data_IF_941002186510
#
_entry.id   IF_941002186510
#
_cell.length_a   1.000
_cell.length_b   1.000
_cell.length_c   1.000
_cell.angle_alpha   90.00
_cell.angle_beta   90.00
_cell.angle_gamma   90.00
#
_symmetry.space_group_name_H-M   'P 1'
#
loop_
_entity.id
_entity.type
_entity.pdbx_description
1 polymer ?
#
# COMPACT_ATOMS: atom_id res chain seq x y z
N UNK A 1 0.67 -23.34 -20.68
CA UNK A 1 1.33 -23.71 -19.93
C UNK A 1 0.85 -25.09 -19.28
N UNK A 2 1.15 -26.59 -19.10
CA UNK A 2 0.20 -27.30 -18.35
C UNK A 2 0.07 -26.85 -16.89
N UNK A 3 -0.84 -26.72 -16.26
CA UNK A 3 -1.41 -26.38 -15.03
C UNK A 3 -0.57 -27.57 -13.91
N UNK A 4 -0.02 -28.40 -14.41
CA UNK A 4 0.71 -29.19 -13.59
C UNK A 4 2.45 -28.68 -12.75
N UNK A 5 2.90 -27.73 -12.64
CA UNK A 5 3.57 -27.23 -12.53
C UNK A 5 3.68 -25.58 -11.03
N UNK A 6 2.47 -25.52 -11.11
CA UNK A 6 2.53 -24.72 -10.30
C UNK A 6 1.07 -25.19 -9.25
N UNK A 7 1.75 -25.19 -8.37
CA UNK A 7 1.05 -25.44 -6.49
C UNK A 7 -0.16 -24.44 -6.82
N UNK A 8 -1.23 -24.59 -6.62
CA UNK A 8 -2.07 -23.86 -6.03
C UNK A 8 -2.74 -24.86 -5.06
N UNK A 9 -3.81 -24.04 -4.26
CA UNK A 9 -5.17 -24.23 -3.26
C UNK A 9 -5.44 -26.27 -2.86
N UNK A 10 -5.80 -26.22 -4.18
CA UNK A 10 -6.47 -27.68 -4.73
C UNK A 10 -5.48 -28.41 -4.33
N UNK A 11 -4.06 -28.36 -5.30
CA UNK A 11 -3.10 -29.40 -4.70
C UNK A 11 -2.46 -29.56 -3.16
N UNK A 12 -2.66 -28.02 -2.88
CA UNK A 12 -1.56 -28.47 -1.58
C UNK A 12 -2.97 -29.39 -0.70
N UNK A 13 -3.88 -28.17 -0.67
CA UNK A 13 -5.50 -29.48 0.15
C UNK A 13 -5.23 -30.67 0.43
N UNK A 14 -5.35 -31.50 -1.22
CA UNK A 14 -5.16 -32.97 -1.74
C UNK A 14 -3.65 -33.32 -1.26
N UNK A 15 -2.60 -33.25 -1.22
CA UNK A 15 -1.60 -33.44 -1.06
C UNK A 15 -0.95 -33.76 0.62
N UNK A 16 -1.21 -32.10 1.27
CA UNK A 16 -1.28 -32.27 2.77
C UNK A 16 -2.06 -33.24 3.25
N UNK A 17 -3.86 -33.19 3.01
CA UNK A 17 -4.77 -33.46 3.51
C UNK A 17 -4.40 -35.30 3.06
N UNK A 18 -4.17 -36.17 2.19
CA UNK A 18 -3.52 -37.26 1.84
C UNK A 18 -2.53 -37.76 2.91
N UNK A 19 -1.47 -36.77 3.36
CA UNK A 19 -0.06 -36.66 4.42
C UNK A 19 -0.64 -36.88 5.50
N UNK A 20 -2.02 -36.20 6.00
CA UNK A 20 -2.56 -36.16 7.44
C UNK A 20 -3.51 -37.44 7.71
N UNK A 21 -4.39 -37.23 6.62
CA UNK A 21 -5.66 -37.99 6.98
C UNK A 21 -5.79 -39.45 5.81
N UNK A 22 -4.73 -39.32 4.84
CA UNK A 22 -4.62 -40.99 4.42
C UNK A 22 -5.43 -40.75 3.15
N UNK A 23 -6.25 -39.54 3.17
CA UNK A 23 -7.20 -39.35 1.99
C UNK A 23 -7.28 -38.13 0.87
N UNK A 24 -7.56 -37.97 -0.04
CA UNK A 24 -6.94 -37.04 -1.21
C UNK A 24 -8.46 -36.09 -1.46
N UNK A 25 -9.95 -36.43 -0.79
CA UNK A 25 -11.07 -35.57 -1.06
C UNK A 25 -12.13 -36.29 0.04
N UNK A 26 -13.05 -35.44 0.11
CA UNK A 26 -14.15 -35.86 1.10
C UNK A 26 -14.14 -34.76 2.38
N UNK A 27 -13.27 -34.33 2.88
CA UNK A 27 -12.60 -33.92 4.08
C UNK A 27 -13.57 -33.31 4.95
N UNK A 28 -13.96 -33.31 6.13
CA UNK A 28 -15.10 -33.09 6.65
C UNK A 28 -14.85 -31.37 7.03
N UNK A 29 -15.76 -30.34 7.51
CA UNK A 29 -14.99 -28.99 7.83
C UNK A 29 -14.01 -28.60 8.60
N UNK A 30 -13.61 -29.52 9.55
CA UNK A 30 -13.25 -29.59 10.44
C UNK A 30 -11.47 -29.64 9.96
N UNK A 31 -11.36 -31.25 9.25
CA UNK A 31 -10.02 -31.58 9.00
C UNK A 31 -10.22 -30.36 7.81
N UNK A 32 -10.76 -30.07 6.82
CA UNK A 32 -10.44 -28.84 5.82
C UNK A 32 -9.88 -27.58 6.59
N UNK A 33 -10.06 -27.39 7.78
CA UNK A 33 -9.60 -25.77 8.60
C UNK A 33 -8.45 -26.55 8.95
N UNK A 34 -8.45 -27.43 9.50
CA UNK A 34 -6.85 -27.88 9.83
C UNK A 34 -5.78 -28.13 9.17
N UNK A 35 -6.43 -28.46 7.44
CA UNK A 35 -5.48 -28.33 6.37
C UNK A 35 -5.59 -26.91 6.21
N UNK A 36 -5.77 -26.41 5.72
CA UNK A 36 -5.63 -25.08 5.90
C UNK A 36 -4.87 -24.19 7.02
N UNK A 37 -4.86 -24.65 7.99
CA UNK A 37 -3.98 -23.84 8.81
C UNK A 37 -2.60 -24.61 8.43
N UNK A 38 -2.21 -25.69 8.45
CA UNK A 38 -1.22 -26.66 8.11
C UNK A 38 -0.98 -25.85 6.74
N UNK A 39 -1.82 -25.53 6.00
CA UNK A 39 -1.13 -24.99 4.41
C UNK A 39 -0.49 -23.00 5.13
N UNK A 40 -1.34 -22.70 5.56
CA UNK A 40 -0.88 -21.24 5.98
C UNK A 40 0.43 -20.92 6.99
N UNK A 41 0.46 -22.12 7.83
CA UNK A 41 1.46 -21.54 8.70
C UNK A 41 2.55 -22.52 7.71
N UNK A 42 2.64 -23.00 6.91
CA UNK A 42 4.06 -23.46 5.81
C UNK A 42 4.25 -22.46 5.26
N UNK A 43 3.11 -21.87 4.43
CA UNK A 43 3.30 -20.62 3.66
C UNK A 43 3.71 -19.15 4.60
N UNK A 44 3.45 -19.17 5.84
CA UNK A 44 4.09 -18.35 6.92
C UNK A 44 5.70 -18.24 7.15
N UNK A 45 5.98 -19.62 7.18
CA UNK A 45 7.46 -19.71 7.17
C UNK A 45 8.38 -19.63 5.68
N UNK A 46 8.11 -20.08 4.94
CA UNK A 46 8.50 -19.70 3.99
C UNK A 46 8.72 -18.04 3.04
N UNK A 47 7.67 -16.97 3.49
CA UNK A 47 7.54 -16.18 3.34
C UNK A 47 8.37 -15.20 4.63
N UNK A 48 8.58 -15.83 6.06
CA UNK A 48 9.52 -15.15 6.84
C UNK A 48 10.38 -15.68 7.01
N UNK A 49 11.31 -16.74 6.05
CA UNK A 49 12.17 -16.86 5.73
C UNK A 49 13.72 -15.80 5.25
N UNK A 50 12.77 -15.42 4.37
CA UNK A 50 13.43 -14.07 3.24
C UNK A 50 12.54 -13.10 2.75
N UNK A 51 13.46 -11.76 2.77
CA UNK A 51 12.96 -10.88 2.16
C UNK A 51 12.88 -10.91 0.58
N UNK A 52 11.61 -11.16 0.17
CA UNK A 52 11.80 -11.98 -1.19
C UNK A 52 11.07 -10.78 -2.15
N UNK A 53 11.69 -10.84 -3.28
CA UNK A 53 12.09 -9.74 -4.38
C UNK A 53 10.42 -9.51 -4.77
N UNK A 54 9.13 -10.53 -4.89
CA UNK A 54 7.95 -10.48 -5.32
C UNK A 54 7.09 -9.77 -4.45
N UNK A 55 7.49 -9.49 -3.01
CA UNK A 55 6.56 -9.06 -2.26
C UNK A 55 7.35 -7.02 -2.40
N UNK A 56 7.52 -6.91 -3.45
CA UNK A 56 7.79 -5.37 -3.80
C UNK A 56 7.41 -4.98 -4.81
N UNK A 57 5.79 -5.15 -5.28
CA UNK A 57 5.48 -3.97 -6.33
C UNK A 57 5.33 -2.96 -6.28
N UNK A 58 5.62 -2.67 -7.45
CA UNK A 58 4.84 -0.99 -6.98
C UNK A 58 3.46 -0.89 -7.34
N UNK A 59 2.78 0.16 -7.02
CA UNK A 59 1.28 -0.18 -6.40
C UNK A 59 1.29 1.71 -6.67
N UNK A 60 0.13 1.72 -7.36
CA UNK A 60 -0.39 3.28 -7.42
C UNK A 60 -1.43 3.47 -6.89
N UNK A 61 -1.47 4.70 -5.87
CA UNK A 61 -1.99 5.65 -4.86
C UNK A 61 -2.40 6.45 -5.98
N UNK A 62 -4.07 6.81 -6.23
CA UNK A 62 -5.03 7.89 -7.47
C UNK A 62 -5.31 9.07 -5.81
N UNK A 63 -4.85 9.90 -6.12
CA UNK A 63 -5.08 11.24 -5.46
C UNK A 63 -6.55 11.78 -5.99
N UNK A 64 -7.66 12.15 -5.09
CA UNK A 64 -9.04 12.79 -5.46
C UNK A 64 -8.38 14.71 -5.82
N UNK A 65 -9.48 14.86 -7.11
CA UNK A 65 -9.19 16.30 -6.87
C UNK A 65 -10.17 16.86 -6.13
N UNK A 66 -10.13 18.40 -5.56
CA UNK A 66 -10.85 18.75 -4.86
C UNK A 66 -12.81 19.15 -5.31
N UNK A 67 -13.72 18.84 -4.18
CA UNK A 67 -14.98 18.50 -4.67
C UNK A 67 -15.12 19.98 -4.23
N UNK A 68 -16.43 20.45 -5.25
CA UNK A 68 -16.76 21.75 -4.83
C UNK A 68 -18.50 21.75 -5.66
N UNK A 69 -19.00 20.91 -5.91
CA UNK A 69 -19.80 20.89 -6.84
C UNK A 69 -21.46 21.53 -5.93
N UNK A 70 -22.02 22.24 -6.19
CA UNK A 70 -23.73 22.64 -5.43
C UNK A 70 -22.87 23.66 -4.46
N UNK A 71 -24.40 24.17 -3.76
CA UNK A 71 -24.05 24.56 -2.16
C UNK A 71 -24.13 23.95 -1.26
N UNK A 72 -24.03 24.36 0.29
CA UNK A 72 -24.16 23.43 1.51
C UNK A 72 -24.82 24.36 2.63
N UNK A 73 -25.65 23.49 3.29
CA UNK A 73 -26.02 24.60 4.58
C UNK A 73 -25.57 23.32 5.50
N UNK A 74 -25.09 24.60 7.00
CA UNK A 74 -24.10 23.43 7.76
C UNK A 74 -25.64 23.51 9.13
N UNK A 75 -26.00 22.63 9.96
CA UNK A 75 -26.56 22.78 10.97
C UNK A 75 -25.91 21.75 11.78
N UNK A 76 -25.65 21.88 13.10
CA UNK A 76 -24.83 21.16 14.31
C UNK A 76 -24.04 20.20 13.53
N UNK A 77 -23.19 20.76 12.92
CA UNK A 77 -21.97 20.03 12.67
C UNK A 77 -23.08 19.39 11.54
N UNK A 78 -23.30 18.97 11.06
CA UNK A 78 -23.87 18.61 9.45
C UNK A 78 -24.02 19.16 8.30
N UNK A 79 -23.27 19.29 7.28
CA UNK A 79 -23.21 19.78 6.06
C UNK A 79 -24.69 19.07 5.36
N UNK A 80 -24.69 19.78 4.51
CA UNK A 80 -26.10 19.32 3.70
C UNK A 80 -25.65 19.97 2.14
N UNK A 81 -25.68 19.14 1.02
CA UNK A 81 -26.13 19.22 -0.44
C UNK A 81 -27.54 20.02 -0.53
N UNK A 82 -27.39 21.18 -1.01
CA UNK A 82 -28.50 21.85 -1.11
C UNK A 82 -28.32 22.70 -2.77
N UNK A 83 -29.39 23.15 -3.65
CA UNK A 83 -29.58 23.88 -4.65
C UNK A 83 -28.78 25.56 -4.25
N UNK A 84 -29.33 26.59 -5.13
CA UNK A 84 -29.40 27.78 -4.96
C UNK A 84 -30.82 28.34 -4.27
N UNK A 85 -31.61 27.38 -4.34
CA UNK A 85 -32.69 27.78 -3.17
C UNK A 85 -32.78 27.09 -2.30
N UNK A 86 -32.40 26.38 -1.42
CA UNK A 86 -32.13 25.76 -0.41
C UNK A 86 -32.56 24.51 -0.34
N UNK A 87 -33.31 23.67 -1.72
CA UNK A 87 -34.02 22.45 -1.66
C UNK A 87 -32.70 21.56 -2.34
N UNK A 88 -32.99 19.68 -1.31
CA UNK A 88 -31.84 18.89 -1.83
C UNK A 88 -31.94 18.62 -2.97
N UNK A 89 -30.41 18.57 -3.44
CA UNK A 89 -30.26 17.82 -4.86
C UNK A 89 -29.76 16.98 -5.19
N UNK A 90 -30.10 16.55 -6.34
CA UNK A 90 -29.52 14.88 -6.66
C UNK A 90 -27.85 14.68 -6.78
N UNK A 91 -26.96 16.33 -6.18
CA UNK A 91 -25.64 16.29 -5.96
C UNK A 91 -25.13 14.73 -5.01
N UNK A 92 -24.30 14.48 -5.34
CA UNK A 92 -23.63 13.59 -3.98
C UNK A 92 -22.28 14.06 -3.98
N UNK A 93 -21.83 13.94 -2.71
CA UNK A 93 -20.69 13.88 -1.78
C UNK A 93 -19.94 12.74 -2.49
N UNK A 94 -18.37 12.97 -2.82
CA UNK A 94 -17.84 11.72 -3.41
C UNK A 94 -17.69 10.32 -2.09
N UNK A 95 -17.24 9.72 -2.51
CA UNK A 95 -17.34 8.07 -1.43
C UNK A 95 -16.38 8.32 -0.44
N UNK A 96 -15.30 9.16 -1.05
CA UNK A 96 -14.42 9.04 -0.57
C UNK A 96 -14.38 10.72 0.89
N UNK A 97 -15.25 11.58 0.83
CA UNK A 97 -16.10 12.44 1.53
C UNK A 97 -15.52 12.04 3.47
N UNK A 98 -16.10 10.89 3.69
CA UNK A 98 -15.62 10.80 5.44
C UNK A 98 -13.65 10.68 5.69
N UNK A 99 -12.97 10.94 4.33
CA UNK A 99 -11.35 11.06 4.62
C UNK A 99 -11.56 12.41 4.73
N UNK A 100 -12.19 13.26 4.58
CA UNK A 100 -11.95 14.69 3.40
C UNK A 100 -11.82 15.93 5.28
N UNK A 101 -11.43 17.11 4.36
CA UNK A 101 -12.04 18.35 4.86
C UNK A 101 -12.40 19.01 4.01
N UNK A 102 -13.72 19.47 4.91
CA UNK A 102 -14.19 21.10 4.73
C UNK A 102 -13.86 22.15 4.52
N UNK A 103 -13.89 22.65 3.98
CA UNK A 103 -13.62 24.29 3.67
C UNK A 103 -14.72 24.89 3.44
N UNK A 104 -14.90 25.93 4.10
CA UNK A 104 -16.22 26.72 4.08
C UNK A 104 -16.05 28.22 4.52
N UNK A 105 -15.57 29.06 4.04
CA UNK A 105 -15.38 30.57 4.06
C UNK A 105 -13.65 30.65 4.34
N UNK A 106 -13.45 30.75 5.69
CA UNK A 106 -12.27 30.98 6.14
C UNK A 106 -12.51 29.65 7.01
N UNK A 107 -12.83 28.78 7.03
CA UNK A 107 -13.19 27.44 8.16
C UNK A 107 -12.54 26.12 8.04
N UNK A 108 -12.18 25.38 7.91
CA UNK A 108 -11.76 23.97 7.75
C UNK A 108 -12.12 23.21 8.77
N UNK A 109 -13.29 22.97 8.58
CA UNK A 109 -13.49 21.41 9.16
C UNK A 109 -13.08 19.84 8.95
N UNK A 110 -13.19 18.91 10.17
CA UNK A 110 -12.19 17.36 9.86
C UNK A 110 -13.89 16.77 9.58
N UNK A 111 -14.00 16.17 8.26
CA UNK A 111 -15.52 15.30 8.14
C UNK A 111 -15.17 14.07 9.20
N UNK A 112 -15.89 13.55 9.73
CA UNK A 112 -16.33 12.56 10.95
C UNK A 112 -16.74 11.06 9.64
N UNK A 113 -17.49 11.51 9.68
CA UNK A 113 -18.41 10.92 8.58
C UNK A 113 -19.36 10.90 7.29
N UNK A 114 -19.88 10.03 6.47
CA UNK A 114 -20.84 10.52 5.22
C UNK A 114 -21.93 9.82 5.58
N UNK A 115 -22.98 10.71 5.57
CA UNK A 115 -24.68 9.59 5.77
C UNK A 115 -25.38 10.27 4.64
N UNK A 116 -25.36 9.06 3.70
CA UNK A 116 -25.82 9.31 2.36
C UNK A 116 -25.13 9.63 1.46
N UNK A 117 -25.39 10.12 0.55
CA UNK A 117 -25.09 10.80 -0.90
C UNK A 117 -25.00 12.31 -0.54
N UNK A 118 -26.01 12.95 0.11
CA UNK A 118 -25.84 14.40 0.16
C UNK A 118 -25.71 15.21 1.57
N UNK A 119 -25.18 13.88 2.62
CA UNK A 119 -24.58 14.96 3.46
C UNK A 119 -23.38 13.98 4.21
N UNK A 120 -22.57 15.08 5.01
CA UNK A 120 -21.51 14.98 5.96
C UNK A 120 -21.79 15.48 6.99
N UNK A 121 -21.00 14.92 8.24
CA UNK A 121 -20.96 14.79 9.54
C UNK A 121 -19.51 15.46 9.78
N UNK A 122 -19.35 16.47 10.47
CA UNK A 122 -18.17 16.97 10.70
C UNK A 122 -17.73 16.56 12.47
N UNK A 123 -16.44 16.33 12.75
CA UNK A 123 -15.89 16.09 13.67
C UNK A 123 -16.42 17.11 14.85
N UNK A 124 -16.06 18.95 14.90
CA UNK A 124 -16.96 19.97 15.56
C UNK A 124 -18.44 19.92 15.12
N UNK A 125 -19.49 19.33 15.94
CA UNK A 125 -20.90 19.60 16.01
C UNK A 125 -21.30 20.87 16.11
N UNK A 126 -20.74 21.62 17.20
CA UNK A 126 -20.81 23.00 17.23
C UNK A 126 -20.88 24.42 16.11
N UNK A 127 -20.62 24.03 14.82
CA UNK A 127 -20.50 24.25 13.20
C UNK A 127 -21.85 24.64 12.84
N UNK A 128 -22.41 25.30 12.56
CA UNK A 128 -23.64 25.71 11.79
C UNK A 128 -23.11 27.03 10.80
N UNK A 129 -23.68 27.12 9.95
CA UNK A 129 -24.46 28.18 8.60
C UNK A 129 -25.05 28.29 7.92
N UNK A 130 -26.04 28.96 8.34
CA UNK A 130 -27.42 28.92 8.23
C UNK A 130 -27.85 29.55 6.72
N UNK A 131 -26.77 30.40 6.00
CA UNK A 131 -26.95 30.76 4.39
C UNK A 131 -26.21 29.72 3.79
N UNK A 132 -26.57 29.57 2.55
CA UNK A 132 -25.93 29.05 1.48
C UNK A 132 -24.52 29.78 1.25
N UNK A 133 -23.44 28.36 1.19
CA UNK A 133 -22.00 28.83 1.23
C UNK A 133 -21.52 27.99 0.38
N UNK A 134 -20.90 28.69 -0.61
CA UNK A 134 -19.47 28.08 -1.06
C UNK A 134 -18.56 27.07 -0.36
N UNK A 135 -18.21 25.72 -0.63
CA UNK A 135 -17.57 25.24 0.02
C UNK A 135 -16.36 24.49 -1.08
N UNK A 136 -15.43 24.09 -0.66
CA UNK A 136 -14.31 22.99 -1.07
C UNK A 136 -14.32 22.04 0.02
N UNK A 137 -14.63 20.25 -0.62
CA UNK A 137 -13.73 19.39 0.21
C UNK A 137 -12.59 18.35 -0.59
N UNK A 138 -11.41 18.87 0.39
CA UNK A 138 -10.83 18.38 -0.24
C UNK A 138 -10.22 16.71 0.81
N UNK A 139 -9.03 16.12 0.34
CA UNK A 139 -8.64 15.32 0.67
C UNK A 139 -7.06 14.89 0.53
N UNK A 140 -6.28 14.85 1.93
CA UNK A 140 -4.67 14.88 2.17
C UNK A 140 -4.72 13.31 2.39
N UNK A 141 -5.72 13.09 2.79
CA UNK A 141 -4.78 11.15 3.40
C UNK A 141 -5.59 9.99 2.50
N UNK A 142 -5.23 9.24 2.09
CA UNK A 142 -4.98 8.23 1.63
C UNK A 142 -5.08 6.72 2.03
N UNK A 143 -6.05 5.92 2.04
CA UNK A 143 -5.72 4.58 2.48
C UNK A 143 -4.77 3.32 1.94
N UNK A 144 -3.33 2.75 2.91
CA UNK A 144 -2.79 1.73 1.90
C UNK A 144 -3.43 0.48 1.73
N UNK A 145 -2.96 -0.19 1.27
CA UNK A 145 -3.64 -1.53 1.23
C UNK A 145 -3.39 -2.32 2.66
N UNK A 146 -4.32 -2.66 2.81
CA UNK A 146 -4.30 -3.81 3.83
C UNK A 146 -3.14 -5.21 3.96
N UNK A 147 -2.81 -5.31 3.29
CA UNK A 147 -1.60 -5.75 3.10
C UNK A 147 0.01 -4.97 3.11
N UNK A 148 -0.31 -3.71 3.61
CA UNK A 148 0.83 -2.81 3.08
C UNK A 148 1.95 -2.94 4.25
N UNK A 149 2.73 -3.18 4.15
CA UNK A 149 4.10 -3.03 5.26
C UNK A 149 5.04 -1.74 5.56
N UNK A 150 5.48 -1.56 4.27
CA UNK A 150 6.17 -0.64 4.05
C UNK A 150 6.36 -0.11 2.81
N UNK A 151 6.79 1.21 2.33
CA UNK A 151 7.59 1.68 1.65
C UNK A 151 9.11 1.67 1.26
N UNK A 152 9.18 1.32 -0.19
CA UNK A 152 10.75 0.61 -0.07
C UNK A 152 11.15 1.48 -1.37
N UNK A 153 11.31 2.35 -1.39
CA UNK A 153 11.68 3.54 -2.69
C UNK A 153 10.96 4.59 -2.59
N UNK A 154 11.33 5.40 -3.76
CA UNK A 154 10.77 7.03 -3.96
C UNK A 154 9.47 6.66 -4.11
N UNK A 155 8.48 7.60 -3.96
CA UNK A 155 7.22 7.83 -4.17
C UNK A 155 7.75 9.06 -5.49
N UNK A 156 7.11 8.34 -6.37
CA UNK A 156 6.75 9.47 -8.10
C UNK A 156 5.60 9.29 -9.08
N UNK A 157 5.37 10.09 -9.57
CA UNK A 157 4.83 10.42 -10.45
C UNK A 157 4.34 9.54 -11.67
N UNK A 158 3.29 9.92 -12.34
CA UNK A 158 3.01 9.03 -13.59
C UNK A 158 3.82 9.29 -14.97
N UNK A 159 4.91 8.58 -15.50
CA UNK A 159 5.45 8.82 -16.98
C UNK A 159 5.07 9.60 -17.72
N UNK A 160 5.34 10.42 -18.36
CA UNK A 160 4.78 11.20 -19.54
C UNK A 160 4.45 12.29 -19.48
N UNK A 161 4.35 12.92 -18.36
CA UNK A 161 3.54 14.36 -17.76
C UNK A 161 5.17 15.42 -18.37
N UNK A 162 4.63 16.06 -18.53
CA UNK A 162 5.39 17.39 -19.39
C UNK A 162 6.38 18.03 -18.51
N UNK A 163 5.96 18.58 -17.18
CA UNK A 163 6.74 18.95 -16.46
C UNK A 163 7.75 17.99 -15.37
N UNK A 164 8.74 18.80 -15.07
CA UNK A 164 9.67 17.84 -14.75
C UNK A 164 8.85 18.01 -12.86
N UNK A 165 8.46 16.56 -12.53
CA UNK A 165 8.29 17.00 -11.06
C UNK A 165 9.39 15.82 -9.94
N UNK A 166 9.58 16.73 -9.36
CA UNK A 166 10.74 16.03 -8.46
C UNK A 166 9.74 14.67 -7.33
N UNK A 167 10.68 13.76 -7.00
CA UNK A 167 10.02 12.46 -6.27
C UNK A 167 9.38 13.08 -4.35
N UNK A 168 8.56 12.45 -4.59
CA UNK A 168 7.48 13.32 -3.44
C UNK A 168 8.25 12.71 -2.41
N UNK A 169 8.89 13.43 -1.37
CA UNK A 169 9.62 13.01 -0.13
C UNK A 169 8.95 12.48 1.20
N UNK A 170 9.43 11.92 1.62
CA UNK A 170 9.36 11.44 3.04
C UNK A 170 9.63 12.78 4.09
N UNK A 171 8.41 12.68 4.82
CA UNK A 171 8.53 13.36 6.32
C UNK A 171 7.71 12.98 7.56
N UNK A 172 8.27 13.46 8.96
CA UNK A 172 7.91 13.29 9.80
C UNK A 172 6.03 14.00 9.60
N UNK A 173 5.20 12.63 10.38
CA UNK A 173 3.57 12.88 10.54
C UNK A 173 3.28 14.50 11.08
N UNK A 174 4.00 14.54 12.25
CA UNK A 174 3.99 16.20 12.87
C UNK A 174 4.53 16.83 12.41
N UNK A 175 5.37 17.05 11.32
CA UNK A 175 5.96 17.83 10.32
C UNK A 175 4.86 18.28 9.54
N UNK A 176 4.05 17.29 8.86
CA UNK A 176 2.89 18.14 8.11
C UNK A 176 1.77 18.57 8.53
N UNK A 177 1.43 17.70 9.60
CA UNK A 177 0.57 18.35 10.57
C UNK A 177 0.22 20.11 10.61
N UNK A 178 1.55 19.83 11.65
CA UNK A 178 2.32 21.79 11.49
C UNK A 178 1.50 22.82 10.21
N UNK A 179 2.47 21.91 8.89
CA UNK A 179 2.18 22.94 8.29
C UNK A 179 0.83 22.76 7.43
N UNK A 180 -0.04 22.03 7.60
CA UNK A 180 -1.33 22.02 7.17
C UNK A 180 -2.26 23.01 8.13
N UNK A 181 -1.72 22.46 9.36
CA UNK A 181 -2.60 23.70 10.44
C UNK A 181 -1.85 24.93 9.96
N UNK A 182 -0.67 25.56 9.69
CA UNK A 182 -0.20 26.44 9.39
C UNK A 182 -0.68 27.12 7.88
N UNK A 183 -0.96 26.34 6.78
CA UNK A 183 -0.75 26.50 5.80
C UNK A 183 -1.59 25.70 4.66
N UNK A 184 -3.01 25.50 5.03
CA UNK A 184 -3.87 24.41 4.20
C UNK A 184 -3.97 24.87 2.67
N UNK A 185 -3.06 24.41 1.94
CA UNK A 185 -3.38 25.19 0.46
C UNK A 185 -3.07 23.99 -0.40
N UNK A 186 -4.10 24.13 -1.40
CA UNK A 186 -4.21 22.68 -2.25
C UNK A 186 -3.03 23.06 -3.35
N UNK A 187 -2.33 21.69 -4.34
CA UNK A 187 -1.38 22.20 -4.99
C UNK A 187 -1.08 20.45 -4.58
N UNK A 188 0.44 20.71 -6.04
CA UNK A 188 1.19 19.24 -6.15
C UNK A 188 1.71 18.46 -5.00
N UNK A 189 0.89 17.18 -4.53
CA UNK A 189 2.02 16.98 -3.29
C UNK A 189 3.20 16.81 -3.30
N UNK A 190 4.45 17.45 -2.45
CA UNK A 190 5.87 17.66 -2.56
C UNK A 190 6.78 16.76 -1.48
N UNK A 191 5.31 16.34 -0.37
CA UNK A 191 5.82 15.73 0.57
C UNK A 191 4.57 14.56 1.14
N UNK A 192 5.20 13.62 1.77
CA UNK A 192 4.27 12.53 2.24
C UNK A 192 4.42 12.17 3.90
N UNK A 193 4.28 11.57 4.69
CA UNK A 193 3.88 10.92 5.73
C UNK A 193 3.32 9.72 5.95
N UNK A 194 3.34 8.86 6.43
CA UNK A 194 2.71 7.74 7.37
C UNK A 194 2.14 7.85 8.71
N UNK A 195 0.79 7.52 8.76
CA UNK A 195 0.37 7.52 10.17
C UNK A 195 -0.58 6.02 10.26
N UNK A 196 -0.70 5.70 11.23
CA UNK A 196 -1.73 4.71 11.67
C UNK A 196 -3.11 5.20 11.67
N UNK A 197 -3.88 4.57 10.80
CA UNK A 197 -5.15 4.83 11.19
C UNK A 197 -5.39 4.70 12.47
N UNK A 198 -6.83 4.68 13.21
CA UNK A 198 -7.33 4.05 13.84
C UNK A 198 -7.62 2.41 14.34
N UNK A 199 -7.49 2.09 15.30
CA UNK A 199 -8.38 0.68 15.17
C UNK A 199 -9.37 0.42 15.28
N UNK A 200 -9.59 -0.34 14.25
CA UNK A 200 -10.45 -0.60 13.99
C UNK A 200 -11.05 -1.93 14.63
N UNK A 201 -11.26 -3.05 15.68
CA UNK A 201 -11.40 -4.59 15.72
C UNK A 201 -12.07 -5.31 14.89
N UNK A 202 -13.17 -4.53 13.72
CA UNK A 202 -13.04 -5.63 12.74
C UNK A 202 -12.70 -5.64 11.58
N UNK A 203 -11.62 -4.67 11.17
CA UNK A 203 -10.81 -4.45 10.34
C UNK A 203 -9.44 -4.68 10.31
N UNK A 204 -8.81 -4.44 11.68
CA UNK A 204 -7.45 -4.35 12.09
C UNK A 204 -6.82 -2.91 11.84
N UNK A 205 -5.38 -2.98 12.12
CA UNK A 205 -4.75 -2.02 11.66
C UNK A 205 -4.10 -1.84 10.78
N UNK A 206 -4.62 -0.73 9.92
CA UNK A 206 -4.63 -0.22 8.63
C UNK A 206 -3.71 1.36 8.72
N UNK A 207 -2.87 1.40 7.30
CA UNK A 207 -2.06 2.40 7.73
C UNK A 207 -2.54 3.84 6.12
N UNK A 208 -2.54 4.99 6.39
CA UNK A 208 -2.56 6.26 6.00
C UNK A 208 -1.35 6.68 5.25
N UNK A 209 -1.27 7.15 4.08
CA UNK A 209 -0.39 8.13 3.22
C UNK A 209 -0.84 9.64 3.87
N UNK A 210 -0.44 10.36 4.21
CA UNK A 210 -0.47 12.27 4.53
C UNK A 210 0.11 12.83 3.05
N UNK A 211 -0.58 13.54 2.32
CA UNK A 211 0.07 13.77 1.75
C UNK A 211 0.33 15.41 1.70
N UNK A 212 0.60 16.69 1.34
CA UNK A 212 1.15 17.63 1.21
C UNK A 212 2.03 18.29 0.37
N UNK A 213 1.93 19.54 -0.31
CA UNK A 213 0.37 20.11 -0.07
C UNK A 213 -0.80 19.35 -0.72
N UNK A 214 -1.79 19.33 -0.53
CA UNK A 214 -2.95 18.78 -0.52
C UNK A 214 -2.87 18.57 -1.68
N UNK A 215 -3.70 17.76 -2.64
CA UNK A 215 -3.79 17.44 -4.38
C UNK A 215 -4.61 18.14 -4.94
N UNK A 216 -4.42 19.29 -5.44
CA UNK A 216 -5.45 19.87 -6.26
C UNK A 216 -6.04 19.27 -7.93
N UNK A 217 -5.50 17.95 -7.77
CA UNK A 217 -6.02 17.37 -8.43
C UNK A 217 -5.81 15.67 -8.71
N UNK A 218 -6.53 14.37 -9.58
CA UNK A 218 -6.22 13.68 -9.44
C UNK A 218 -4.84 13.15 -9.97
N UNK A 219 -4.04 12.85 -9.35
CA UNK A 219 -3.12 12.62 -9.78
C UNK A 219 -2.46 10.81 -9.21
N UNK A 220 -1.80 9.98 -10.55
CA UNK A 220 -1.83 8.95 -9.94
C UNK A 220 0.13 9.33 -9.54
N UNK A 221 0.16 8.81 -8.62
CA UNK A 221 1.73 8.51 -7.40
C UNK A 221 2.30 7.08 -7.51
N UNK A 222 3.07 6.57 -8.31
CA UNK A 222 3.88 5.37 -8.44
C UNK A 222 4.44 4.76 -6.82
N UNK A 223 4.38 4.69 -5.91
CA UNK A 223 4.68 3.47 -5.16
C UNK A 223 5.77 2.42 -4.78
N UNK A 224 6.66 2.17 -4.94
CA UNK A 224 7.55 0.71 -4.45
C UNK A 224 6.66 0.55 -3.19
N UNK A 225 6.57 -0.63 -2.79
CA UNK A 225 5.59 -0.80 -1.17
C UNK A 225 6.22 -2.79 -1.47
N UNK A 226 6.43 -2.97 0.65
CA UNK A 226 6.43 -3.75 0.15
C UNK A 226 5.20 -4.65 0.89
N UNK A 227 4.32 -5.47 0.45
CA UNK A 227 3.02 -6.17 0.92
C UNK A 227 3.30 -7.20 1.37
N UNK A 228 2.39 -7.86 2.20
CA UNK A 228 2.34 -9.09 3.26
C UNK A 228 1.28 -9.74 2.36
N UNK A 229 1.48 -11.20 1.95
CA UNK A 229 0.91 -11.84 1.30
C UNK A 229 -0.33 -12.52 1.97
N UNK A 230 -1.99 -12.31 1.14
CA UNK A 230 -2.74 -13.14 2.11
C UNK A 230 -2.52 -14.45 2.16
N UNK A 231 -3.80 -14.84 3.27
CA UNK A 231 -3.70 -16.40 3.46
C UNK A 231 -4.54 -16.88 1.85
N UNK A 232 -3.72 -18.50 1.78
CA UNK A 232 -4.60 -19.19 0.71
C UNK A 232 -5.67 -19.79 1.13
N UNK A 233 -6.80 -19.98 0.09
CA UNK A 233 -8.20 -20.66 0.28
C UNK A 233 -8.32 -20.56 -0.63
N UNK A 234 -10.11 -20.90 -0.65
CA UNK A 234 -10.98 -21.27 -1.94
C UNK A 234 -10.87 -19.65 -3.12
N UNK A 235 -10.60 -19.08 -2.28
CA UNK A 235 -10.63 -17.63 -3.43
C UNK A 235 -9.47 -16.66 -3.69
N UNK A 236 -8.33 -17.22 -2.67
CA UNK A 236 -7.10 -16.88 -3.23
C UNK A 236 -6.08 -18.41 -3.45
N UNK A 237 -6.03 -18.59 -4.59
CA UNK A 237 -6.27 -20.06 -4.78
C UNK A 237 -4.32 -20.33 -5.18
N UNK A 238 -3.53 -18.65 -5.24
CA UNK A 238 -2.27 -19.21 -5.99
C UNK A 238 -1.24 -18.54 -4.91
N UNK A 239 -0.29 -19.12 -4.69
CA UNK A 239 0.51 -19.01 -3.08
C UNK A 239 1.49 -17.67 -3.90
N UNK A 240 1.73 -16.66 -4.06
CA UNK A 240 3.04 -15.51 -4.33
C UNK A 240 4.19 -16.49 -3.82
N UNK A 241 4.89 -15.96 -5.40
CA UNK A 241 6.38 -16.53 -5.71
C UNK A 241 6.38 -17.01 -6.64
N UNK A 242 5.27 -17.83 -7.37
CA UNK A 242 5.48 -18.29 -8.70
C UNK A 242 5.64 -19.67 -8.58
N UNK A 243 6.24 -19.95 -10.14
CA UNK A 243 6.56 -21.94 -10.81
C UNK A 243 7.56 -22.40 -9.21
N UNK A 244 8.65 -20.95 -9.57
CA UNK A 244 10.18 -21.37 -9.28
C UNK A 244 10.05 -22.09 -7.71
N UNK A 245 8.76 -22.05 -6.92
CA UNK A 245 9.05 -21.26 -5.40
C UNK A 245 7.86 -22.64 -5.16
N UNK A 246 7.21 -23.54 -5.82
CA UNK A 246 6.12 -24.75 -6.47
C UNK A 246 6.43 -25.79 -5.24
N UNK A 247 7.67 -26.04 -5.37
CA UNK A 247 8.65 -27.30 -4.58
C UNK A 247 8.77 -26.81 -3.29
N UNK A 248 9.36 -25.40 -2.68
CA UNK A 248 9.89 -25.50 -1.66
C UNK A 248 8.23 -24.83 -0.62
N UNK A 249 7.39 -24.42 -1.31
CA UNK A 249 6.42 -24.21 -0.56
C UNK A 249 5.24 -25.61 -0.35
N UNK A 250 5.50 -26.53 -0.98
CA UNK A 250 4.79 -27.91 -0.82
C UNK A 250 5.49 -28.52 0.34
N UNK A 251 6.72 -28.63 0.42
CA UNK A 251 7.52 -29.29 1.32
C UNK A 251 7.76 -28.22 2.94
N UNK A 252 7.41 -27.25 2.73
CA UNK A 252 6.95 -26.42 3.97
C UNK A 252 5.71 -26.63 4.55
N UNK A 253 4.43 -26.76 3.61
CA UNK A 253 3.46 -27.39 3.93
C UNK A 253 3.17 -28.35 4.59
N UNK A 254 4.06 -29.29 3.98
CA UNK A 254 4.08 -30.66 4.65
C UNK A 254 4.74 -31.17 5.69
N UNK A 255 5.94 -30.15 6.01
CA UNK A 255 6.36 -29.88 7.21
C UNK A 255 5.61 -29.38 7.96
N UNK A 256 5.29 -28.49 8.15
CA UNK A 256 3.67 -27.43 8.84
C UNK A 256 3.29 -28.94 9.79
N UNK A 257 2.47 -29.97 8.41
CA UNK A 257 1.57 -30.71 8.95
C UNK A 257 1.96 -31.73 9.24
N UNK A 258 3.75 -32.48 9.75
CA UNK A 258 4.12 -33.24 10.27
C UNK A 258 4.34 -32.50 11.50
N UNK A 259 4.71 -31.31 11.73
CA UNK A 259 4.56 -30.68 12.84
C UNK A 259 3.34 -30.67 14.00
N UNK A 260 2.10 -30.91 12.87
CA UNK A 260 0.92 -30.60 14.00
C UNK A 260 0.49 -31.91 14.40
N UNK A 261 0.59 -32.41 13.49
CA UNK A 261 0.35 -34.23 13.67
C UNK A 261 1.08 -35.23 14.11
N UNK A 262 2.20 -35.15 14.20
CA UNK A 262 3.03 -36.22 14.35
C UNK A 262 4.31 -35.42 15.22
N UNK A 263 4.15 -34.25 15.63
CA UNK A 263 4.79 -33.72 16.81
C UNK A 263 6.50 -34.02 16.93
N UNK A 264 6.89 -34.06 15.51
CA UNK A 264 8.16 -34.26 15.50
C UNK A 264 8.56 -33.01 13.79
N UNK A 265 9.76 -32.98 13.86
CA UNK A 265 10.51 -32.57 12.73
C UNK A 265 10.82 -33.96 12.27
N UNK A 266 10.69 -33.85 10.15
CA UNK A 266 10.52 -35.46 9.48
C UNK A 266 11.00 -35.28 8.45
N UNK A 267 10.66 -35.84 7.23
CA UNK A 267 11.62 -36.07 6.38
C UNK A 267 11.05 -34.44 5.24
N UNK A 268 10.51 -34.28 5.32
CA UNK A 268 9.60 -32.96 4.79
C UNK A 268 10.37 -31.25 5.66
N UNK A 269 10.55 -31.65 6.73
CA UNK A 269 11.32 -30.34 7.46
C UNK A 269 12.66 -30.20 6.76
N UNK A 270 13.28 -31.25 6.98
CA UNK A 270 14.73 -31.43 5.93
C UNK A 270 14.72 -31.20 4.55
N UNK A 271 14.02 -31.59 3.95
CA UNK A 271 13.71 -30.91 2.68
C UNK A 271 13.15 -29.83 2.30
N UNK A 272 12.77 -28.76 3.55
CA UNK A 272 12.69 -27.66 3.25
C UNK A 272 13.77 -26.66 3.67
N UNK A 273 14.26 -27.45 4.35
CA UNK A 273 15.55 -26.76 4.59
C UNK A 273 16.86 -26.88 3.61
N UNK A 274 16.63 -27.91 3.00
CA UNK A 274 18.01 -27.93 1.64
C UNK A 274 17.29 -26.85 0.73
N UNK A 275 16.11 -26.85 0.26
CA UNK A 275 15.18 -25.84 -0.70
C UNK A 275 15.52 -24.29 -0.90
N UNK A 276 15.43 -24.26 0.42
CA UNK A 276 15.58 -22.97 1.18
C UNK A 276 16.58 -22.16 0.17
N UNK A 277 17.64 -22.31 0.87
CA UNK A 277 19.41 -21.70 0.02
C UNK A 277 18.99 -21.57 -1.36
N UNK A 278 18.46 -22.90 -2.02
CA UNK A 278 18.53 -22.69 -3.47
C UNK A 278 17.69 -21.38 -3.78
N UNK A 279 16.28 -21.32 -3.03
CA UNK A 279 15.23 -20.70 -3.84
C UNK A 279 15.64 -19.18 -3.53
N UNK A 280 16.26 -18.99 -2.19
CA UNK A 280 16.87 -17.53 -1.91
C UNK A 280 17.57 -17.14 -2.85
N UNK A 281 18.89 -17.84 -3.33
CA UNK A 281 19.48 -17.89 -4.61
C UNK A 281 18.81 -17.54 -6.05
N UNK A 282 18.22 -18.36 -6.23
CA UNK A 282 17.27 -17.99 -7.72
C UNK A 282 16.63 -16.60 -7.44
N UNK A 283 16.19 -16.31 -6.14
CA UNK A 283 15.09 -14.72 -5.96
C UNK A 283 16.19 -14.25 -6.62
N UNK A 284 17.54 -13.74 -5.11
CA UNK A 284 18.91 -12.87 -5.71
C UNK A 284 18.93 -12.76 -7.10
N UNK A 285 19.36 -13.57 -7.85
CA UNK A 285 19.66 -13.89 -9.40
C UNK A 285 18.34 -13.33 -10.23
N UNK A 286 17.72 -13.25 -9.95
CA UNK A 286 16.22 -12.90 -10.72
C UNK A 286 15.82 -11.52 -10.30
N UNK A 287 16.28 -11.08 -9.47
CA UNK A 287 15.94 -9.56 -8.85
C UNK A 287 17.38 -8.64 -9.62
N UNK A 288 16.60 -7.28 -9.56
CA UNK A 288 17.71 -6.77 -9.56
C UNK A 288 18.38 -6.02 -8.61
N UNK A 289 19.68 -5.72 -8.28
CA UNK A 289 20.54 -5.41 -6.75
C UNK A 289 19.82 -3.90 -6.80
N UNK A 290 19.08 -4.11 -5.66
CA UNK A 290 18.40 -2.57 -4.79
C UNK A 290 19.69 -1.86 -5.01
N UNK A 291 20.48 -2.00 -4.50
CA UNK A 291 21.78 -1.42 -4.29
C UNK A 291 23.48 -1.59 -5.41
N UNK A 292 23.82 -1.22 -5.78
CA UNK A 292 25.12 -1.17 -6.84
C UNK A 292 26.25 -1.64 -5.86
N UNK A 293 26.21 -2.33 -4.81
CA UNK A 293 27.26 -2.25 -3.90
C UNK A 293 27.50 -1.13 -3.20
N UNK A 294 28.03 -1.35 -2.00
CA UNK A 294 28.26 -0.68 -0.95
C UNK A 294 29.17 0.49 -1.17
N UNK A 295 29.74 0.33 -2.57
CA UNK A 295 30.76 1.30 -2.86
C UNK A 295 30.73 2.16 -4.09
N UNK A 296 29.07 2.19 -4.06
CA UNK A 296 28.75 3.61 -4.97
C UNK A 296 28.49 4.38 -4.46
N UNK A 297 29.30 5.15 -3.47
CA UNK A 297 28.62 6.43 -3.03
C UNK A 297 28.06 7.26 -3.91
N UNK A 298 26.49 7.44 -3.75
CA UNK A 298 25.95 8.75 -4.56
C UNK A 298 26.48 10.00 -4.92
N UNK A 299 27.53 10.31 -4.03
CA UNK A 299 28.74 11.18 -4.67
C UNK A 299 29.78 11.05 -5.98
N UNK A 300 29.93 9.95 -6.73
CA UNK A 300 29.98 9.41 -7.82
C UNK A 300 29.44 9.63 -8.68
N UNK A 301 27.92 10.01 -8.74
CA UNK A 301 27.14 10.86 -9.80
C UNK A 301 27.13 12.29 -9.95
N UNK A 302 27.73 12.69 -8.99
CA UNK A 302 28.62 14.21 -9.39
C UNK A 302 29.12 13.45 -10.29
N UNK A 303 28.84 13.98 -11.75
CA UNK A 303 29.47 14.13 -12.77
C UNK A 303 30.62 15.40 -12.05
N UNK A 304 31.99 14.55 -12.17
CA UNK A 304 33.06 16.00 -11.65
C UNK A 304 32.85 16.76 -13.02
N UNK A 305 32.09 18.06 -12.48
CA UNK A 305 32.51 19.31 -13.18
C UNK A 305 34.08 18.92 -13.29
N UNK A 306 34.31 18.55 -14.70
CA UNK A 306 36.10 18.76 -14.79
C UNK A 306 36.40 19.67 -14.32
N UNK A 307 37.59 19.30 -13.77
CA UNK A 307 38.58 20.73 -13.18
C UNK A 307 39.10 21.39 -14.09
N UNK A 308 38.83 20.84 -15.46
CA UNK A 308 39.40 21.31 -16.85
C UNK A 308 39.15 22.35 -17.16
N UNK A 309 37.98 23.47 -16.28
CA UNK A 309 37.64 24.76 -16.83
C UNK A 309 39.03 25.79 -16.07
N UNK A 310 40.00 25.24 -15.00
CA UNK A 310 41.26 25.77 -14.44
C UNK A 310 42.09 25.77 -15.61
N UNK A 311 42.28 25.01 -16.50
CA UNK A 311 43.76 24.81 -17.83
C UNK A 311 43.15 25.05 -19.15
N UNK A 312 42.10 25.95 -19.27
CA UNK A 312 41.86 26.69 -20.59
C UNK A 312 42.98 27.64 -20.78
N UNK A 313 44.06 27.11 -21.75
CA UNK A 313 44.93 28.11 -22.06
C UNK A 313 44.15 28.93 -23.23
N UNK A 314 43.84 30.27 -23.28
CA UNK A 314 43.66 31.03 -24.16
C UNK A 314 44.51 31.84 -24.89
N UNK A 315 44.71 31.27 -26.24
CA UNK A 315 46.05 32.20 -26.86
C UNK A 315 47.40 31.59 -26.84
N UNK A 316 47.37 30.29 -25.73
CA UNK A 316 49.10 29.85 -25.43
C UNK A 316 49.23 30.35 -24.10
N UNK A 317 48.50 31.20 -23.69
CA UNK A 317 48.87 31.14 -22.19
C UNK A 317 48.16 30.51 -21.22
N UNK A 318 48.71 30.17 -19.72
CA UNK A 318 47.79 29.39 -18.76
C UNK A 318 47.09 30.82 -17.90
N UNK A 319 46.23 30.15 -17.85
CA UNK A 319 45.45 31.17 -16.91
C UNK A 319 45.66 30.35 -15.08
#
# INVERSE_FOLDING_TARGET
MTEYQYVNYAILLERVGHAVFGIRSGYSTDQTTDIENAINDGLRDVYAAHDWSFFHPVTAITTSAPYSTGTITIADGVATLVDDVGSLVTAAFPSWAAQGVLKVDDGYYEVDSRYGDNQVTLEDTSVSADALSSYEICRHEYDLPASYEKIDGELTYEPGESDYYPAIKARQEGELRRRLQDNAYTDRPLYYALRRAEFDPTVGSRWRIVLYPTPDAAYMLYAPMKLRPTSLDSTNKYPVGGEKLSQLILEACLASAERLYDGAVGIHSKRFQELLPLAIQADKEASTPRTLGPDAPRDKYKIPVPAQFGDLTFNGDTM
#
